data_IF_725049796308
#
_entry.id   IF_725049796308
#
_cell.length_a   1.000
_cell.length_b   1.000
_cell.length_c   1.000
_cell.angle_alpha   90.00
_cell.angle_beta   90.00
_cell.angle_gamma   90.00
#
_symmetry.space_group_name_H-M   'P 1'
#
loop_
_entity.id
_entity.type
_entity.pdbx_description
1 polymer ?
#
# COMPACT_ATOMS: atom_id res chain seq x y z
N UNK A 1 6.28 -9.65 -30.48
CA UNK A 1 4.48 -9.82 -29.77
C UNK A 1 4.72 -9.11 -28.55
N UNK A 2 3.71 -8.48 -28.53
CA UNK A 2 3.41 -7.86 -26.83
C UNK A 2 2.52 -9.29 -26.33
N UNK A 3 3.03 -9.71 -25.43
CA UNK A 3 2.31 -10.55 -24.52
C UNK A 3 0.91 -9.71 -23.84
N UNK A 4 -0.19 -10.45 -24.06
CA UNK A 4 -1.36 -10.09 -23.36
C UNK A 4 -1.26 -10.25 -22.31
N UNK A 5 -1.17 -8.75 -21.46
CA UNK A 5 -0.99 -8.98 -19.57
C UNK A 5 -2.23 -9.09 -18.69
N UNK A 6 -2.21 -9.81 -18.02
CA UNK A 6 -3.47 -10.08 -17.34
C UNK A 6 -3.66 -8.45 -16.55
N UNK A 7 -5.09 -8.41 -16.81
CA UNK A 7 -5.49 -7.46 -16.09
C UNK A 7 -5.09 -7.47 -14.94
N UNK A 8 -5.08 -5.85 -13.40
CA UNK A 8 -4.60 -6.02 -12.49
C UNK A 8 -5.56 -4.16 -11.76
N UNK A 9 -6.42 -4.54 -10.92
CA UNK A 9 -6.90 -3.07 -10.25
C UNK A 9 -5.73 -2.87 -9.19
N UNK A 10 -5.37 -1.50 -8.89
CA UNK A 10 -4.46 -1.18 -8.16
C UNK A 10 -5.02 -0.60 -7.30
N UNK A 11 -5.46 -0.54 -5.99
CA UNK A 11 -6.04 0.51 -5.33
C UNK A 11 -4.64 1.20 -4.42
N UNK A 12 -4.91 2.59 -4.70
CA UNK A 12 -3.85 3.49 -3.96
C UNK A 12 -4.17 4.31 -2.67
N UNK A 13 -4.46 4.18 -1.40
CA UNK A 13 -4.64 5.16 -0.74
C UNK A 13 -3.87 5.91 -0.48
N UNK A 14 -4.00 7.54 -0.89
CA UNK A 14 -2.63 8.51 -0.63
C UNK A 14 -3.05 9.82 0.07
N UNK A 15 -2.33 10.42 0.72
CA UNK A 15 -2.31 11.81 1.05
C UNK A 15 -1.30 12.61 0.25
N UNK A 16 -1.24 13.61 0.46
CA UNK A 16 -0.34 14.92 0.02
C UNK A 16 1.20 14.77 0.06
N UNK A 17 1.56 13.49 -0.11
CA UNK A 17 3.43 13.39 0.06
C UNK A 17 3.73 13.02 -1.72
N UNK A 18 4.19 14.00 -2.43
CA UNK A 18 4.34 13.40 -3.40
C UNK A 18 6.15 12.81 -3.80
N UNK A 19 6.79 13.48 -3.28
CA UNK A 19 8.43 12.76 -3.40
C UNK A 19 8.21 11.23 -3.14
N UNK A 20 7.30 10.37 -1.80
CA UNK A 20 7.37 9.79 -1.40
C UNK A 20 6.51 8.94 -2.19
N UNK A 21 5.36 9.13 -2.88
CA UNK A 21 4.21 8.49 -3.66
C UNK A 21 4.88 8.06 -5.42
N UNK A 22 6.03 8.72 -5.70
CA UNK A 22 6.88 9.12 -6.61
C UNK A 22 8.07 7.75 -6.53
N UNK A 23 8.47 7.41 -5.33
CA UNK A 23 9.50 6.19 -4.82
C UNK A 23 8.63 5.39 -4.99
N UNK A 24 7.43 5.12 -4.71
CA UNK A 24 6.48 3.98 -4.33
C UNK A 24 6.01 4.30 -5.52
N UNK A 25 5.54 4.18 -6.06
CA UNK A 25 5.05 4.01 -7.81
C UNK A 25 6.42 3.93 -8.55
N UNK A 26 7.05 4.25 -8.46
CA UNK A 26 8.49 3.77 -9.40
C UNK A 26 8.81 2.18 -8.93
N UNK A 27 9.08 2.31 -7.88
CA UNK A 27 9.48 1.04 -6.79
C UNK A 27 8.89 0.30 -7.28
N UNK A 28 7.38 -0.21 -7.01
CA UNK A 28 6.58 -1.16 -7.44
C UNK A 28 5.63 -1.13 -9.10
N UNK A 29 6.31 -0.02 -9.86
CA UNK A 29 5.78 -0.47 -11.33
C UNK A 29 7.01 -0.92 -12.23
N UNK A 30 8.74 -0.51 -11.23
CA UNK A 30 9.03 -1.58 -12.13
C UNK A 30 9.69 -3.16 -11.18
N UNK A 31 9.44 -3.13 -10.00
CA UNK A 31 9.87 -4.69 -9.51
C UNK A 31 8.92 -5.38 -9.30
N UNK A 32 7.66 -4.97 -9.73
CA UNK A 32 5.72 -6.01 -9.86
C UNK A 32 5.04 -5.28 -10.61
N UNK A 33 4.79 -4.45 -11.00
CA UNK A 33 3.02 -3.76 -11.57
C UNK A 33 3.44 -3.66 -13.20
N UNK A 34 4.63 -3.83 -13.48
CA UNK A 34 5.04 -3.91 -15.17
C UNK A 34 4.59 -5.29 -16.06
N UNK A 35 4.48 -5.86 -15.12
CA UNK A 35 3.73 -7.60 -15.41
C UNK A 35 2.50 -7.70 -15.87
N UNK A 36 1.47 -6.55 -15.68
CA UNK A 36 -0.05 -6.44 -15.76
C UNK A 36 -0.29 -5.19 -16.34
N UNK A 37 -1.71 -5.37 -17.27
CA UNK A 37 -2.48 -4.40 -17.66
C UNK A 37 -3.11 -3.48 -16.23
N UNK A 38 -2.53 -2.38 -16.10
CA UNK A 38 -3.01 -1.89 -14.90
C UNK A 38 -3.60 -0.73 -14.51
N UNK A 39 -4.79 -0.80 -13.95
CA UNK A 39 -5.52 0.65 -13.31
C UNK A 39 -5.48 0.56 -12.43
N UNK A 40 -5.13 1.98 -12.05
CA UNK A 40 -5.08 2.56 -10.80
C UNK A 40 -6.30 3.26 -10.30
N UNK A 41 -6.71 3.10 -9.06
CA UNK A 41 -7.77 3.44 -8.23
C UNK A 41 -7.34 4.29 -6.81
N UNK A 42 -6.96 5.77 -7.51
CA UNK A 42 -6.62 6.67 -6.15
C UNK A 42 -7.06 7.17 -5.27
N UNK A 43 -6.84 7.60 -3.94
CA UNK A 43 -8.28 8.38 -3.22
C UNK A 43 -6.88 8.81 -2.92
N UNK A 44 -6.78 10.44 -2.67
CA UNK A 44 -5.77 11.21 -2.22
C UNK A 44 -7.05 11.85 -1.15
N UNK A 45 -6.36 11.63 0.11
CA UNK A 45 -6.99 12.66 1.19
C UNK A 45 -6.59 13.97 1.25
N UNK A 46 -6.80 15.56 1.50
CA UNK A 46 -6.07 16.36 2.15
C UNK A 46 -5.54 16.50 2.80
N UNK A 47 -4.84 15.90 3.57
CA UNK A 47 -3.34 16.05 4.58
C UNK A 47 -2.69 15.74 4.08
N UNK A 48 -1.73 15.65 4.48
CA UNK A 48 0.33 16.09 3.71
C UNK A 48 0.88 17.62 4.03
N UNK A 49 1.75 17.61 2.79
CA UNK A 49 2.40 18.73 2.56
C UNK A 49 1.80 19.89 2.36
N UNK A 50 1.56 21.01 2.68
CA UNK A 50 1.13 22.03 2.63
C UNK A 50 1.31 22.87 0.99
N UNK A 51 2.44 22.87 0.85
CA UNK A 51 3.06 23.40 -0.74
C UNK A 51 2.02 22.35 -1.51
N UNK A 52 1.65 21.53 -1.47
CA UNK A 52 1.01 20.30 -2.25
C UNK A 52 -0.80 20.31 -2.69
N UNK A 53 -0.95 20.39 -3.76
CA UNK A 53 -2.71 19.95 -3.96
C UNK A 53 -3.07 18.11 -4.05
N UNK A 54 -3.95 17.80 -3.48
CA UNK A 54 -4.27 16.78 -4.09
C UNK A 54 -4.36 16.07 -5.73
N UNK A 55 -4.64 17.34 -6.37
CA UNK A 55 -4.12 17.11 -7.89
C UNK A 55 -2.95 17.07 -7.95
N UNK A 56 -1.44 17.46 -7.52
CA UNK A 56 -0.46 16.91 -8.04
C UNK A 56 -0.15 15.31 -7.38
N UNK A 57 -0.95 14.96 -6.77
CA UNK A 57 -0.69 13.51 -6.43
C UNK A 57 -1.43 12.80 -7.53
N UNK A 58 -2.59 13.00 -8.07
CA UNK A 58 -3.13 12.15 -8.88
C UNK A 58 -2.27 12.53 -10.03
N UNK A 59 -1.84 13.56 -10.49
CA UNK A 59 -0.85 13.92 -11.33
C UNK A 59 0.49 13.17 -11.72
N UNK A 60 1.32 12.77 -10.70
CA UNK A 60 1.50 11.55 -10.29
C UNK A 60 1.11 10.30 -11.01
N UNK A 61 0.15 9.58 -9.88
CA UNK A 61 -0.51 8.65 -10.49
C UNK A 61 -0.59 8.30 -12.11
N UNK A 62 -0.51 9.70 -12.75
CA UNK A 62 -1.37 9.52 -14.34
C UNK A 62 0.20 9.44 -15.20
N UNK A 63 1.43 10.07 -14.51
CA UNK A 63 2.71 9.76 -15.30
C UNK A 63 3.21 8.47 -15.16
N UNK A 64 2.77 7.55 -14.22
CA UNK A 64 3.27 6.35 -13.98
C UNK A 64 2.49 5.01 -14.74
N UNK A 65 0.84 5.64 -14.84
CA UNK A 65 -0.22 4.40 -15.27
C UNK A 65 -1.04 5.28 -16.20
N UNK A 66 -0.95 4.92 -17.39
CA UNK A 66 -2.39 5.86 -18.31
C UNK A 66 -3.82 5.57 -17.94
N UNK A 67 -4.11 3.98 -17.13
CA UNK A 67 -5.25 4.08 -16.52
C UNK A 67 -5.71 4.50 -14.90
N UNK A 68 -6.04 5.93 -14.62
CA UNK A 68 -6.43 6.56 -13.71
C UNK A 68 -7.83 6.83 -13.17
N UNK A 69 -8.14 6.26 -12.47
CA UNK A 69 -9.80 6.65 -11.41
C UNK A 69 -9.26 7.31 -10.22
N UNK A 70 -9.74 8.63 -9.86
CA UNK A 70 -9.28 9.31 -8.92
C UNK A 70 -10.41 9.48 -7.92
N UNK A 71 -10.34 10.17 -6.77
CA UNK A 71 -11.15 10.98 -5.59
C UNK A 71 -10.08 11.55 -4.93
N UNK A 72 -10.39 12.60 -4.75
CA UNK A 72 -10.17 13.68 -3.73
C UNK A 72 -10.71 14.69 -3.11
N UNK A 73 -11.44 13.68 -1.79
CA UNK A 73 -12.09 14.49 -0.69
C UNK A 73 -12.00 15.81 -0.36
N UNK A 74 -12.69 16.75 0.37
CA UNK A 74 -12.47 17.93 0.67
C UNK A 74 -12.06 17.77 2.40
N UNK A 75 -12.78 16.47 3.31
CA UNK A 75 -11.86 15.84 4.65
C UNK A 75 -11.63 14.64 4.54
N UNK A 76 -10.42 14.10 5.26
CA UNK A 76 -9.49 13.11 4.96
C UNK A 76 -10.27 12.02 5.87
N UNK A 77 -10.51 10.67 5.43
CA UNK A 77 -10.81 9.95 6.56
C UNK A 77 -10.85 8.26 5.71
N UNK A 78 -9.82 7.91 6.56
CA UNK A 78 -9.04 6.35 5.91
C UNK A 78 -9.99 5.31 5.56
N UNK A 79 -11.37 5.04 6.30
CA UNK A 79 -11.98 4.36 6.23
C UNK A 79 -13.10 4.08 4.98
N UNK A 80 -13.66 6.01 4.80
CA UNK A 80 -14.41 6.00 3.50
C UNK A 80 -13.27 6.16 2.19
N UNK A 81 -11.86 6.17 2.37
CA UNK A 81 -11.10 6.02 1.40
C UNK A 81 -10.88 4.78 1.26
N UNK A 82 -10.54 3.97 1.92
CA UNK A 82 -10.44 2.30 1.63
C UNK A 82 -11.47 1.96 1.28
N UNK A 83 -12.73 2.15 1.76
CA UNK A 83 -14.22 1.30 1.39
C UNK A 83 -14.56 1.86 0.11
N UNK A 84 -13.84 3.70 -0.43
CA UNK A 84 -14.20 3.98 -2.07
C UNK A 84 -13.26 3.28 -2.69
N UNK A 85 -11.97 3.45 -2.74
CA UNK A 85 -11.04 2.34 -3.02
C UNK A 85 -11.24 1.11 -3.52
N UNK A 86 -12.10 0.26 -2.82
CA UNK A 86 -12.06 -1.09 -2.85
C UNK A 86 -13.18 -1.30 -3.62
N UNK A 87 -14.47 -0.78 -3.39
CA UNK A 87 -15.76 -0.71 -4.16
C UNK A 87 -15.51 -0.35 -5.73
N UNK A 88 -14.63 0.50 -6.26
CA UNK A 88 -13.94 0.66 -7.59
C UNK A 88 -13.23 -0.71 -8.77
N UNK A 89 -13.19 -1.69 -7.79
CA UNK A 89 -11.91 -3.04 -8.16
C UNK A 89 -13.45 -3.70 -9.04
N UNK A 90 -13.00 -4.01 -10.15
CA UNK A 90 -13.48 -4.81 -11.04
C UNK A 90 -12.78 -6.18 -11.27
N UNK A 91 -11.44 -6.32 -11.44
CA UNK A 91 -10.84 -7.47 -10.97
C UNK A 91 -10.97 -8.53 -10.19
N UNK A 92 -10.83 -10.11 -10.50
CA UNK A 92 -11.30 -11.12 -9.71
C UNK A 92 -10.29 -10.70 -8.25
N UNK A 93 -9.12 -10.33 -8.38
CA UNK A 93 -7.92 -9.98 -7.57
C UNK A 93 -7.58 -8.42 -7.71
N UNK A 94 -6.94 -7.93 -7.01
CA UNK A 94 -6.67 -6.86 -7.17
C UNK A 94 -5.63 -6.30 -6.31
N UNK A 95 -4.62 -5.22 -6.09
CA UNK A 95 -3.68 -5.47 -4.81
C UNK A 95 -4.02 -3.52 -4.48
N UNK A 96 -3.68 -3.97 -3.01
CA UNK A 96 -4.03 -3.03 -2.38
C UNK A 96 -2.56 -1.97 -1.56
N UNK A 97 -2.63 -0.83 -1.59
CA UNK A 97 -1.08 -0.03 -1.78
C UNK A 97 -1.32 1.49 -1.32
N UNK A 98 -0.70 1.50 0.20
CA UNK A 98 -0.58 2.48 0.94
C UNK A 98 0.40 3.28 -0.39
N UNK A 99 0.38 5.02 -0.04
CA UNK A 99 1.43 5.47 -1.07
C UNK A 99 2.62 5.52 -0.27
N UNK A 100 3.28 5.00 1.01
CA UNK A 100 3.93 5.03 1.60
C UNK A 100 5.20 3.93 1.94
N UNK A 101 5.35 2.99 1.10
CA UNK A 101 5.94 1.72 0.92
C UNK A 101 6.70 1.73 -0.69
N UNK A 102 7.84 1.31 -0.08
CA UNK A 102 9.08 1.03 -1.02
C UNK A 102 9.00 -0.70 -1.17
N UNK A 103 9.03 -1.10 -2.45
CA UNK A 103 9.40 -2.45 -3.07
C UNK A 103 10.73 -2.65 -3.10
N UNK A 104 11.21 -3.73 -2.84
CA UNK A 104 13.02 -3.68 -2.75
C UNK A 104 13.38 -4.41 -3.40
N UNK A 105 12.76 -5.41 -3.89
CA UNK A 105 13.61 -5.89 -5.11
C UNK A 105 11.79 -6.88 -6.03
N UNK A 106 12.86 -7.41 -7.33
CA UNK A 106 11.71 -8.14 -8.11
C UNK A 106 10.79 -8.99 -7.86
N UNK A 107 9.63 -9.11 -7.50
CA UNK A 107 8.85 -9.75 -7.53
C UNK A 107 8.33 -10.44 -9.32
N UNK A 108 8.32 -11.93 -9.39
CA UNK A 108 7.54 -12.48 -10.77
C UNK A 108 6.24 -12.61 -10.11
N UNK A 109 5.02 -12.31 -11.32
CA UNK A 109 4.03 -12.31 -11.00
C UNK A 109 3.15 -13.72 -11.10
N UNK A 110 3.99 -14.50 -11.80
CA UNK A 110 3.58 -16.40 -11.78
C UNK A 110 3.79 -16.56 -10.13
N UNK A 111 4.22 -16.42 -9.60
CA UNK A 111 4.13 -16.78 -7.57
C UNK A 111 2.86 -16.30 -7.05
N UNK A 112 2.04 -15.50 -7.66
CA UNK A 112 0.67 -15.03 -7.21
C UNK A 112 -0.12 -16.25 -8.28
N UNK A 113 0.15 -16.34 -8.85
CA UNK A 113 -0.96 -17.02 -10.22
C UNK A 113 -1.44 -18.34 -9.16
N UNK A 114 -0.34 -19.33 -8.63
CA UNK A 114 -0.32 -20.63 -8.09
C UNK A 114 -1.05 -20.50 -6.99
N UNK A 115 -1.34 -19.15 -6.28
CA UNK A 115 -1.71 -18.76 -5.11
C UNK A 115 -3.05 -18.81 -4.47
N UNK A 116 -3.71 -18.10 -6.27
CA UNK A 116 -5.08 -17.27 -6.56
C UNK A 116 -5.58 -18.58 -6.62
N UNK A 117 -5.49 -19.80 -7.01
CA UNK A 117 -6.44 -21.19 -7.49
C UNK A 117 -6.86 -21.47 -6.06
N UNK A 118 -6.24 -21.74 -4.94
CA UNK A 118 -6.30 -21.75 -3.28
C UNK A 118 -7.86 -20.91 -2.86
N UNK A 119 -8.87 -21.35 -2.87
CA UNK A 119 -9.81 -20.74 -2.97
C UNK A 119 -10.14 -19.90 -1.49
N UNK A 120 -10.11 -20.49 0.03
CA UNK A 120 -9.40 -19.95 0.85
C UNK A 120 -8.34 -18.88 1.01
N UNK A 121 -7.46 -19.10 0.40
CA UNK A 121 -6.68 -17.83 -0.03
C UNK A 121 -7.23 -16.55 -0.58
N UNK A 122 -7.57 -15.47 0.64
CA UNK A 122 -7.81 -14.03 0.70
C UNK A 122 -7.44 -13.06 0.35
N UNK A 123 -6.02 -13.11 0.97
CA UNK A 123 -5.15 -12.20 0.99
C UNK A 123 -3.51 -12.60 1.08
N UNK A 124 -2.88 -11.87 -0.04
CA UNK A 124 -1.25 -12.33 0.23
C UNK A 124 -0.63 -10.77 0.28
N UNK A 125 -0.01 -10.87 1.26
CA UNK A 125 0.58 -9.87 1.87
C UNK A 125 2.07 -9.93 2.20
N UNK A 126 2.57 -8.63 1.61
CA UNK A 126 4.21 -8.77 1.47
C UNK A 126 4.77 -8.38 2.98
N UNK A 127 6.04 -9.20 2.69
CA UNK A 127 6.81 -9.25 4.07
C UNK A 127 7.27 -7.53 4.40
N UNK A 128 7.75 -7.49 5.45
CA UNK A 128 8.57 -6.59 6.34
C UNK A 128 9.61 -7.08 6.72
N UNK A 129 9.47 -8.48 7.21
CA UNK A 129 10.63 -9.06 7.94
C UNK A 129 10.77 -10.51 7.34
N UNK A 130 12.09 -11.50 7.86
CA UNK A 130 11.46 -12.69 7.56
C UNK A 130 10.31 -13.21 8.03
N UNK A 131 10.22 -14.72 7.71
CA UNK A 131 8.66 -14.70 7.63
C UNK A 131 9.01 -16.13 8.90
N UNK A 132 9.85 -16.36 9.04
CA UNK A 132 10.51 -17.52 9.60
C UNK A 132 10.00 -17.83 11.18
N UNK A 133 8.94 -16.49 11.47
CA UNK A 133 8.32 -16.39 12.78
C UNK A 133 7.02 -16.60 12.94
N UNK A 134 6.71 -16.77 11.67
CA UNK A 134 5.03 -17.39 11.13
C UNK A 134 4.73 -18.33 11.26
N UNK A 135 3.10 -19.26 11.46
CA UNK A 135 3.27 -20.71 11.03
C UNK A 135 2.73 -21.04 10.03
N UNK A 136 3.21 -22.07 9.35
CA UNK A 136 2.91 -22.36 8.24
C UNK A 136 1.49 -22.29 7.71
N UNK A 137 0.37 -22.47 6.72
CA UNK A 137 -0.45 -22.92 6.32
C UNK A 137 -0.32 -23.66 4.69
N UNK A 138 -0.87 -24.58 3.96
CA UNK A 138 -0.28 -25.11 3.09
C UNK A 138 1.43 -25.21 2.55
N UNK A 139 1.78 -24.35 2.28
CA UNK A 139 3.19 -24.17 2.09
C UNK A 139 3.68 -22.26 2.36
N UNK A 140 2.49 -21.94 2.62
CA UNK A 140 2.97 -20.48 2.69
C UNK A 140 2.80 -19.85 4.44
N UNK A 141 3.18 -18.70 4.43
CA UNK A 141 3.55 -18.01 6.20
C UNK A 141 2.22 -17.57 6.10
N UNK A 142 1.36 -17.88 7.77
CA UNK A 142 0.06 -17.21 7.75
C UNK A 142 -0.08 -16.09 8.88
N UNK A 143 -1.09 -15.01 8.12
CA UNK A 143 -1.45 -13.95 9.48
C UNK A 143 -2.14 -14.11 10.04
N UNK A 144 -2.05 -13.71 11.26
CA UNK A 144 -3.46 -14.30 11.95
C UNK A 144 -4.45 -12.93 11.72
N UNK A 145 -3.81 -11.96 11.72
CA UNK A 145 -4.76 -11.02 11.47
C UNK A 145 -4.74 -10.53 9.68
N UNK A 146 -5.44 -9.40 9.44
CA UNK A 146 -5.99 -8.93 8.35
C UNK A 146 -4.74 -7.76 8.27
N UNK A 147 -4.32 -7.79 7.14
CA UNK A 147 -3.29 -6.58 7.03
C UNK A 147 -3.48 -5.18 5.74
N UNK A 148 -3.51 -4.48 5.68
CA UNK A 148 -3.55 -3.54 4.76
C UNK A 148 -2.33 -3.21 3.90
N UNK A 149 -0.78 -3.44 4.70
CA UNK A 149 0.27 -3.27 4.18
C UNK A 149 0.03 -3.63 2.56
N UNK A 150 1.31 -3.26 1.94
CA UNK A 150 0.67 -3.70 0.27
C UNK A 150 0.67 -4.95 -0.12
N UNK A 151 -0.40 -5.81 -0.31
CA UNK A 151 -1.14 -6.83 -0.86
C UNK A 151 -1.94 -7.10 -1.99
N UNK A 152 -2.25 -8.71 -2.26
CA UNK A 152 -2.84 -8.82 -3.35
C UNK A 152 -4.42 -9.49 -2.35
N UNK A 153 -5.13 -8.89 -2.51
CA UNK A 153 -7.02 -9.27 -1.84
C UNK A 153 -7.93 -10.25 -2.91
N UNK A 154 -8.34 -10.85 -2.49
CA UNK A 154 -9.60 -11.53 -3.53
C UNK A 154 -10.67 -10.42 -3.60
N UNK A 155 -11.23 -10.08 -4.54
CA UNK A 155 -12.18 -9.17 -4.81
C UNK A 155 -13.37 -9.82 -3.80
N UNK A 156 -13.88 -10.92 -4.32
CA UNK A 156 -15.25 -11.11 -3.85
C UNK A 156 -15.37 -11.14 -2.25
N UNK A 157 -14.02 -11.57 -1.03
CA UNK A 157 -14.19 -11.49 -0.05
C UNK A 157 -14.46 -10.05 0.30
N UNK A 158 -13.85 -9.06 -0.16
CA UNK A 158 -13.45 -7.62 0.06
C UNK A 158 -14.95 -7.45 -0.08
N UNK A 159 -15.65 -7.59 -1.31
CA UNK A 159 -17.01 -7.25 -1.35
C UNK A 159 -18.07 -7.60 -0.55
N UNK A 160 -17.73 -8.60 0.25
CA UNK A 160 -18.77 -8.85 1.16
C UNK A 160 -18.77 -8.75 2.48
N UNK A 161 -17.16 -7.91 2.82
CA UNK A 161 -16.70 -7.40 3.67
C UNK A 161 -17.37 -5.44 3.50
N UNK A 162 -17.66 -5.12 3.01
CA UNK A 162 -17.79 -3.98 2.63
C UNK A 162 -19.89 -3.64 2.76
N UNK A 163 -20.08 -4.81 2.86
CA UNK A 163 -21.66 -4.71 2.90
C UNK A 163 -21.93 -4.24 4.76
N UNK A 164 -21.26 -4.46 5.98
CA UNK A 164 -20.89 -4.23 6.94
C UNK A 164 -20.18 -3.11 7.29
N UNK A 165 -19.23 -2.02 6.85
CA UNK A 165 -17.96 -1.62 6.75
C UNK A 165 -18.39 0.02 7.23
N UNK A 166 -18.00 -0.26 8.61
CA UNK A 166 -17.68 1.10 9.08
C UNK A 166 -16.98 2.05 8.90
N UNK A 167 -17.60 4.15 8.64
CA UNK A 167 -16.61 4.70 8.39
C UNK A 167 -15.77 4.97 10.12
N UNK A 168 -16.28 5.11 10.70
CA UNK A 168 -15.68 5.45 12.23
C UNK A 168 -14.74 4.40 13.07
N UNK A 169 -14.83 2.90 12.29
CA UNK A 169 -13.82 1.93 12.33
C UNK A 169 -12.64 2.20 11.89
N UNK A 170 -11.59 1.59 12.25
CA UNK A 170 -10.11 1.75 11.39
C UNK A 170 -10.17 0.06 10.89
N UNK A 171 -10.14 0.22 9.22
CA UNK A 171 -10.47 -1.18 8.38
C UNK A 171 -9.73 -2.18 8.37
N UNK A 172 -8.55 -2.45 8.94
CA UNK A 172 -7.68 -3.59 9.76
C UNK A 172 -8.76 -4.16 10.35
N UNK A 173 -9.09 -3.36 11.77
CA UNK A 173 -9.57 -3.91 13.25
C UNK A 173 -11.17 -4.17 12.82
N UNK A 174 -11.75 -3.47 11.88
CA UNK A 174 -13.13 -4.12 11.69
C UNK A 174 -13.05 -5.66 10.69
N UNK A 175 -12.32 -5.75 9.75
CA UNK A 175 -12.32 -6.97 9.33
C UNK A 175 -11.06 -8.10 10.06
N UNK A 176 -10.56 -7.26 11.34
CA UNK A 176 -9.66 -8.48 12.18
C UNK A 176 -11.04 -8.96 13.30
N UNK A 177 -11.83 -7.95 13.70
CA UNK A 177 -13.02 -8.64 14.31
C UNK A 177 -13.59 -9.87 14.41
N UNK A 178 -13.94 -9.67 13.22
CA UNK A 178 -14.55 -11.23 12.11
C UNK A 178 -14.06 -11.25 10.85
N UNK A 179 -13.36 -12.32 10.83
CA UNK A 179 -12.59 -12.31 9.58
C UNK A 179 -13.69 -13.53 8.56
N UNK A 180 -14.64 -14.08 9.04
CA UNK A 180 -15.31 -15.06 8.28
C UNK A 180 -16.46 -14.33 7.26
N UNK A 181 -16.71 -14.80 6.18
CA UNK A 181 -17.63 -14.11 5.69
C UNK A 181 -18.50 -14.92 4.56
N UNK A 182 -19.70 -14.51 4.02
CA UNK A 182 -20.60 -15.45 3.39
C UNK A 182 -20.30 -16.71 2.59
N UNK A 183 -18.76 -16.33 1.69
CA UNK A 183 -18.72 -17.42 0.99
C UNK A 183 -17.17 -18.00 1.68
N UNK A 184 -16.79 -17.19 2.25
CA UNK A 184 -15.26 -17.36 3.19
C UNK A 184 -15.11 -17.83 4.99
N UNK A 185 -15.74 -19.11 4.96
CA UNK A 185 -15.92 -19.96 6.30
C UNK A 185 -14.69 -19.93 7.55
N UNK A 186 -13.63 -19.99 6.33
CA UNK A 186 -12.67 -19.98 6.97
C UNK A 186 -11.30 -19.48 6.18
N UNK A 187 -11.31 -18.21 5.86
CA UNK A 187 -10.04 -17.43 4.87
C UNK A 187 -8.98 -17.32 5.55
N UNK A 188 -7.93 -17.35 4.59
CA UNK A 188 -6.64 -17.09 4.86
C UNK A 188 -5.75 -16.24 4.52
N UNK A 189 -5.05 -15.79 5.48
CA UNK A 189 -4.50 -14.15 4.84
C UNK A 189 -2.91 -15.04 5.28
N UNK A 190 -2.15 -14.98 4.21
CA UNK A 190 -1.07 -15.43 4.04
C UNK A 190 0.44 -14.36 3.92
N UNK A 191 1.41 -14.42 4.03
CA UNK A 191 2.62 -13.80 3.70
C UNK A 191 3.06 -14.47 2.08
N UNK A 192 3.70 -13.11 1.66
CA UNK A 192 4.64 -13.63 0.72
C UNK A 192 6.18 -13.78 0.77
N UNK A 193 6.40 -14.97 -0.01
CA UNK A 193 7.90 -14.91 0.37
C UNK A 193 8.03 -16.62 0.80
N UNK A 194 9.79 -16.66 0.68
CA UNK A 194 10.01 -18.20 1.83
C UNK A 194 10.83 -17.99 2.53
N UNK A 195 11.15 -19.10 3.40
CA UNK A 195 12.25 -18.90 4.70
C UNK A 195 13.21 -18.18 4.58
N UNK A 196 13.85 -18.32 3.03
CA UNK A 196 15.19 -17.85 3.28
C UNK A 196 15.02 -16.15 2.50
N UNK A 197 13.81 -15.76 2.02
CA UNK A 197 13.53 -14.33 1.84
C UNK A 197 13.31 -13.62 2.79
N UNK A 198 14.20 -12.26 2.92
CA UNK A 198 14.40 -10.96 3.54
C UNK A 198 12.99 -10.35 3.28
N UNK A 199 13.08 -8.85 3.73
CA UNK A 199 12.28 -8.39 3.77
C UNK A 199 11.95 -8.04 2.42
N UNK A 200 10.32 -7.68 2.10
CA UNK A 200 10.68 -7.19 0.15
C UNK A 200 9.59 -5.99 0.34
N UNK A 201 9.20 -5.22 1.69
CA UNK A 201 8.87 -3.78 1.76
C UNK A 201 9.55 -3.34 2.71
N UNK A 202 9.54 -1.81 2.60
CA UNK A 202 9.68 -0.74 3.32
C UNK A 202 8.80 0.47 3.45
N UNK A 203 8.54 0.68 5.19
CA UNK A 203 7.77 1.24 5.27
C UNK A 203 8.84 2.54 4.88
N UNK A 204 8.22 3.80 4.38
CA UNK A 204 8.72 5.14 3.77
C UNK A 204 8.22 6.07 4.95
N UNK A 205 6.54 5.47 5.61
CA UNK A 205 5.69 6.86 6.31
C UNK A 205 6.42 7.52 7.27
N UNK A 206 7.02 6.04 8.16
CA UNK A 206 7.35 6.10 9.67
C UNK A 206 9.05 6.80 9.00
N UNK A 207 9.58 7.05 8.38
CA UNK A 207 10.43 7.92 7.68
C UNK A 207 10.37 9.40 7.66
N UNK A 208 9.14 9.86 6.96
CA UNK A 208 8.78 10.77 6.31
C UNK A 208 8.00 11.70 7.73
N UNK A 209 7.06 10.94 8.46
CA UNK A 209 6.67 11.30 10.11
C UNK A 209 7.62 11.96 10.23
N UNK A 210 9.06 11.36 10.96
CA UNK A 210 10.24 11.17 11.72
C UNK A 210 10.59 12.71 11.35
N UNK A 211 10.78 12.78 10.02
CA UNK A 211 11.16 14.31 9.29
C UNK A 211 10.85 15.70 9.45
N UNK A 212 9.19 15.78 9.20
CA UNK A 212 8.11 16.33 9.92
C UNK A 212 7.79 16.70 10.78
N UNK A 213 8.26 16.30 11.97
CA UNK A 213 8.35 16.30 13.49
C UNK A 213 6.47 15.49 13.34
N UNK A 214 6.16 14.51 12.96
CA UNK A 214 4.75 14.37 13.15
C UNK A 214 4.45 13.41 14.47
N UNK A 215 3.40 13.77 15.29
CA UNK A 215 2.92 12.69 16.18
C UNK A 215 2.32 11.12 15.90
N UNK A 216 1.99 10.65 16.52
CA UNK A 216 1.09 9.37 15.85
C UNK A 216 -0.07 10.05 15.65
N UNK A 217 -1.32 9.31 14.82
CA UNK A 217 -2.51 10.26 14.25
C UNK A 217 -3.68 9.76 15.33
N UNK A 218 -4.02 10.37 15.91
CA UNK A 218 -5.25 9.79 16.70
C UNK A 218 -6.42 9.87 15.69
N UNK A 219 -6.88 8.32 15.92
CA UNK A 219 -8.27 7.98 15.53
C UNK A 219 -9.61 9.18 16.14
N UNK A 220 -9.69 9.73 16.04
CA UNK A 220 -10.73 11.02 16.41
C UNK A 220 -11.88 11.32 15.55
N UNK A 221 -13.30 11.02 15.73
CA UNK A 221 -13.66 11.21 14.68
C UNK A 221 -13.83 11.72 13.17
N UNK A 222 -14.33 11.90 12.24
CA UNK A 222 -14.59 12.15 10.51
C UNK A 222 -13.32 13.06 10.25
N UNK A 223 -12.01 13.15 10.86
CA UNK A 223 -11.04 13.56 10.28
C UNK A 223 -9.63 13.03 10.66
N UNK A 224 -9.28 12.42 9.74
CA UNK A 224 -7.45 12.81 10.22
C UNK A 224 -6.57 13.91 10.46
N UNK A 225 -6.45 14.51 11.21
CA UNK A 225 -5.29 15.38 11.33
C UNK A 225 -3.98 15.21 11.86
N UNK A 226 -2.57 15.07 11.24
CA UNK A 226 -1.38 15.09 11.67
C UNK A 226 -1.13 15.89 12.81
N UNK A 227 -0.89 16.16 14.45
CA UNK A 227 -0.52 16.75 14.97
C UNK A 227 1.06 17.18 15.19
N UNK A 228 1.44 18.16 14.36
CA UNK A 228 3.20 18.56 15.25
C UNK A 228 3.47 18.29 16.19
N UNK A 229 4.12 17.91 16.48
CA UNK A 229 4.81 17.56 18.54
C UNK A 229 5.55 18.81 18.55
N UNK A 230 4.81 19.43 19.36
CA UNK A 230 5.31 20.98 20.21
C UNK A 230 6.21 20.52 21.11
N UNK A 231 7.79 21.07 20.42
CA UNK A 231 9.11 21.36 21.70
C UNK A 231 9.93 19.57 20.49
N UNK A 232 9.97 19.57 19.22
CA UNK A 232 10.88 18.92 18.96
C UNK A 232 12.00 19.42 18.77
N UNK A 233 13.08 18.57 19.48
CA UNK A 233 14.74 19.25 19.49
C UNK A 233 15.11 19.12 18.15
N UNK A 234 15.62 20.88 18.22
CA UNK A 234 16.23 21.05 16.64
C UNK A 234 17.73 20.20 16.74
N UNK A 235 18.21 19.51 16.66
CA UNK A 235 19.29 18.36 16.68
C UNK A 235 18.58 17.09 16.28
N UNK A 236 17.45 16.90 17.03
CA UNK A 236 16.62 15.19 16.55
C UNK A 236 16.35 15.53 14.83
N UNK A 237 15.51 16.77 14.75
CA UNK A 237 15.07 17.48 13.80
C UNK A 237 16.05 17.49 12.87
N UNK A 238 16.81 17.61 12.76
CA UNK A 238 17.92 17.70 11.77
C UNK A 238 18.53 16.49 11.31
N UNK A 239 18.54 15.86 12.29
CA UNK A 239 19.49 14.71 12.31
C UNK A 239 18.27 13.60 11.30
N UNK A 240 17.31 13.90 11.73
CA UNK A 240 16.35 12.94 11.21
C UNK A 240 15.61 13.67 9.23
N UNK A 241 16.18 14.67 9.21
CA UNK A 241 15.87 15.43 8.03
C UNK A 241 17.15 14.62 7.15
N UNK A 242 18.55 14.92 7.66
CA UNK A 242 19.69 14.35 7.14
C UNK A 242 19.53 12.74 6.88
N UNK A 243 19.16 12.20 7.54
CA UNK A 243 18.89 10.31 7.40
C UNK A 243 17.83 10.28 6.26
N UNK A 244 16.18 11.27 6.71
CA UNK A 244 15.51 10.86 5.05
C UNK A 244 16.47 11.20 4.25
N UNK A 245 16.90 12.42 3.58
CA UNK A 245 17.60 12.89 2.37
C UNK A 245 18.60 11.74 2.12
N UNK A 246 19.50 11.20 2.78
CA UNK A 246 20.12 10.15 2.29
C UNK A 246 19.09 9.27 1.68
N UNK A 247 18.29 8.70 2.74
CA UNK A 247 17.47 7.27 2.32
C UNK A 247 16.65 7.73 0.66
N UNK A 248 16.21 8.63 0.86
CA UNK A 248 15.72 8.74 -0.42
C UNK A 248 16.68 9.09 -1.53
N UNK A 249 17.63 9.71 -1.21
CA UNK A 249 19.09 9.97 -2.61
C UNK A 249 19.38 8.49 -2.55
N UNK A 250 19.78 7.55 -1.66
CA UNK A 250 19.88 6.27 -2.19
C UNK A 250 19.08 5.42 -2.88
N UNK A 251 17.73 5.73 -2.58
CA UNK A 251 16.73 4.70 -3.31
C UNK A 251 16.52 5.56 -4.91
N UNK A 252 16.46 6.82 -4.72
CA UNK A 252 16.56 7.68 -6.18
C UNK A 252 17.65 7.00 -7.20
N UNK A 253 18.78 6.91 -6.26
CA UNK A 253 20.29 6.66 -7.71
C UNK A 253 19.92 5.62 -7.65
N UNK A 254 19.58 4.46 -7.25
CA UNK A 254 19.00 2.72 -7.23
C UNK A 254 18.46 2.69 -8.02
N UNK A 255 16.84 3.56 -8.20
CA UNK A 255 15.93 3.35 -9.31
C UNK A 255 15.61 4.10 -10.75
N UNK A 256 16.21 5.03 -10.26
CA UNK A 256 16.07 6.57 -11.29
C UNK A 256 17.62 6.48 -11.78
N UNK A 257 18.90 6.48 -11.87
CA UNK A 257 20.24 6.19 -12.72
C UNK A 257 20.37 4.86 -13.12
N UNK A 258 19.92 4.10 -13.34
CA UNK A 258 20.11 3.25 -14.23
C UNK A 258 20.06 3.48 -15.48
N UNK A 259 19.07 4.76 -15.67
CA UNK A 259 18.44 4.55 -17.25
C UNK A 259 18.79 5.68 -17.88
N UNK A 260 20.58 6.55 -17.68
CA UNK A 260 20.75 7.57 -18.77
C UNK A 260 21.78 6.53 -20.07
N UNK A 261 21.92 4.75 -19.97
CA UNK A 261 22.24 4.05 -20.91
C UNK A 261 21.92 2.77 -21.14
N UNK A 262 21.03 2.56 -22.19
CA UNK A 262 20.33 1.57 -23.06
C UNK A 262 19.73 2.02 -24.07
#
# INVERSE_FOLDING_TARGET
MLQNKNKLDVVVIAIKRPEILRLCLETFKKNFLNQFNVRIIINVDPVGEENHSQRDIVNIAKEYFPNVVSRTPKKGNFSKAVYWGWSQVKTDFFFHLEDDWLLKSFIPAYRFQRKKSIKDIVSITFNISSNKKYPKVYENYHLKTFSLRPCIFRSKYIKEKLAGFKFDEDPEKQIAKNTTSKSFKNPKFILFGNDNEGRKIIDTGKKWKMKNAFSKWEYKSDNIVYKKSEGQDFFKAIFYAIKYWYFIRYWRLRYIYIYIYI
#
